data_IF_096837552246
#
_entry.id   IF_096837552246
#
_cell.length_a   1.000
_cell.length_b   1.000
_cell.length_c   1.000
_cell.angle_alpha   90.00
_cell.angle_beta   90.00
_cell.angle_gamma   90.00
#
_symmetry.space_group_name_H-M   'P 1'
#
loop_
_entity.id
_entity.type
_entity.pdbx_description
1 polymer ?
#
# COMPACT_ATOMS: atom_id res chain seq x y z
N UNK A 1 24.03 -7.84 5.83
CA UNK A 1 22.68 -7.09 6.87
C UNK A 1 21.80 -8.02 7.22
N UNK A 2 21.50 -8.47 8.33
CA UNK A 2 20.09 -9.00 8.42
C UNK A 2 18.94 -8.03 8.46
N UNK A 3 18.09 -8.16 7.66
CA UNK A 3 16.60 -7.80 7.18
C UNK A 3 15.22 -8.71 8.18
N UNK A 4 15.86 -9.67 9.01
CA UNK A 4 14.97 -11.01 8.95
C UNK A 4 15.38 -10.91 10.97
N UNK A 5 15.05 -9.79 11.44
CA UNK A 5 15.41 -10.32 13.10
C UNK A 5 14.29 -10.48 13.46
N UNK A 6 14.22 -11.41 13.96
CA UNK A 6 13.07 -11.71 15.53
C UNK A 6 12.62 -10.78 16.10
N UNK A 7 11.27 -10.22 15.98
CA UNK A 7 11.11 -8.92 17.07
C UNK A 7 10.51 -9.35 18.24
N UNK A 8 11.33 -8.01 19.39
CA UNK A 8 10.96 -7.98 20.62
C UNK A 8 9.44 -8.25 21.18
N UNK A 9 8.78 -8.76 22.09
CA UNK A 9 7.30 -9.47 22.29
C UNK A 9 6.22 -8.12 22.14
N UNK A 10 6.25 -6.56 21.92
CA UNK A 10 5.54 -5.66 21.85
C UNK A 10 5.01 -4.89 20.80
N UNK A 11 4.48 -5.92 19.70
CA UNK A 11 3.43 -5.14 18.28
C UNK A 11 4.69 -5.68 17.07
N UNK A 12 3.90 -6.07 15.69
CA UNK A 12 4.12 -6.57 14.91
C UNK A 12 5.79 -5.84 14.16
N UNK A 13 6.51 -6.73 13.88
CA UNK A 13 8.03 -6.94 13.75
C UNK A 13 7.77 -5.43 12.62
N UNK A 14 9.24 -4.91 12.76
CA UNK A 14 9.41 -3.80 12.30
C UNK A 14 9.85 -4.30 10.80
N UNK A 15 9.39 -3.66 9.59
CA UNK A 15 9.63 -3.65 8.36
C UNK A 15 11.00 -3.04 7.91
N UNK A 16 12.15 -3.45 6.94
CA UNK A 16 13.43 -2.98 6.44
C UNK A 16 12.87 -3.18 5.27
N UNK A 17 13.02 -1.15 4.93
CA UNK A 17 13.33 -0.77 3.43
C UNK A 17 14.44 -0.74 2.69
N UNK A 18 15.25 -1.51 1.52
CA UNK A 18 16.58 -1.16 0.90
C UNK A 18 16.11 -0.50 -0.10
N UNK A 19 16.73 1.11 -0.36
CA UNK A 19 16.84 2.02 -0.93
C UNK A 19 17.59 1.85 -1.88
N UNK A 20 17.42 1.96 -3.00
CA UNK A 20 18.71 1.62 -4.40
C UNK A 20 18.52 2.92 -4.90
N UNK A 21 17.85 3.41 -5.70
CA UNK A 21 17.87 4.53 -6.48
C UNK A 21 16.67 5.19 -6.55
N UNK A 22 16.82 6.72 -6.76
CA UNK A 22 15.60 7.77 -6.41
C UNK A 22 16.32 8.89 -7.67
N UNK A 23 15.01 9.42 -8.38
CA UNK A 23 15.58 10.31 -9.30
C UNK A 23 13.80 10.96 -9.35
N UNK A 24 13.47 11.97 -9.82
CA UNK A 24 12.47 12.60 -10.41
C UNK A 24 11.13 11.71 -10.82
N UNK A 25 11.74 10.73 -11.68
CA UNK A 25 10.59 10.28 -12.54
C UNK A 25 10.93 9.15 -11.65
N UNK A 26 11.38 8.08 -11.28
CA UNK A 26 11.44 6.69 -10.38
C UNK A 26 12.26 6.76 -9.48
N UNK A 27 11.82 6.00 -8.32
CA UNK A 27 12.08 5.33 -7.52
C UNK A 27 12.56 3.69 -7.26
N UNK A 28 13.45 3.28 -6.58
CA UNK A 28 13.02 1.65 -6.57
C UNK A 28 14.09 1.07 -4.98
N UNK A 29 13.23 0.21 -4.77
CA UNK A 29 13.84 -0.73 -3.49
C UNK A 29 13.22 -1.54 -3.23
N UNK A 30 13.39 -2.29 -1.93
CA UNK A 30 12.54 -3.48 -1.83
C UNK A 30 12.62 -3.54 0.27
N UNK A 31 11.46 -3.99 0.06
CA UNK A 31 11.07 -4.25 1.50
C UNK A 31 11.05 -5.45 2.06
N UNK A 32 11.75 -5.45 3.21
CA UNK A 32 11.64 -7.18 3.38
C UNK A 32 10.99 -7.02 4.91
N UNK A 33 10.12 -7.76 5.01
CA UNK A 33 8.72 -7.91 5.72
C UNK A 33 9.13 -9.36 6.51
N UNK A 34 9.75 -9.52 8.06
CA UNK A 34 9.29 -10.32 8.41
C UNK A 34 8.17 -11.20 9.06
N UNK A 35 7.82 -11.88 9.69
CA UNK A 35 6.69 -12.92 9.45
C UNK A 35 5.67 -12.10 10.66
N UNK A 36 4.36 -11.90 9.88
CA UNK A 36 3.75 -10.83 11.09
C UNK A 36 3.65 -9.21 10.63
N UNK A 37 4.78 -8.92 10.05
CA UNK A 37 5.20 -7.54 9.91
C UNK A 37 3.81 -6.52 8.80
N UNK A 38 3.48 -5.77 9.31
CA UNK A 38 2.34 -4.96 8.54
C UNK A 38 3.24 -3.65 7.69
N UNK A 39 2.67 -2.91 6.25
CA UNK A 39 2.69 -1.93 5.97
C UNK A 39 1.20 -1.47 5.88
N UNK A 40 1.02 -0.86 7.19
CA UNK A 40 -0.35 -0.12 6.70
C UNK A 40 -1.27 0.28 5.82
N UNK A 41 -2.59 0.24 5.76
CA UNK A 41 -3.20 0.75 4.56
C UNK A 41 -2.55 2.19 4.56
N UNK A 42 -2.42 2.23 2.95
CA UNK A 42 -1.82 3.54 2.53
C UNK A 42 -1.73 3.76 0.91
N UNK A 43 -2.10 4.89 0.19
CA UNK A 43 -1.99 5.70 -0.93
C UNK A 43 -1.11 6.09 -1.63
N UNK A 44 -1.01 6.05 -3.16
CA UNK A 44 0.04 5.89 -4.03
C UNK A 44 -0.50 7.49 -4.71
N UNK A 45 -0.70 8.59 -4.58
CA UNK A 45 -1.35 9.78 -5.14
C UNK A 45 -0.61 10.27 -6.44
N UNK A 46 -1.28 10.13 -7.52
CA UNK A 46 -0.88 10.17 -8.80
C UNK A 46 0.85 9.28 -9.60
N UNK A 47 0.75 8.60 -8.48
CA UNK A 47 1.86 7.26 -9.18
C UNK A 47 1.46 6.10 -9.45
N UNK A 48 2.21 5.27 -10.68
CA UNK A 48 2.14 4.21 -10.89
C UNK A 48 3.15 3.41 -10.27
N UNK A 49 2.74 2.37 -10.16
CA UNK A 49 3.77 1.59 -9.14
C UNK A 49 4.14 -0.08 -9.37
N UNK A 50 4.90 -0.76 -9.54
CA UNK A 50 4.92 -2.10 -10.00
C UNK A 50 5.60 -2.95 -8.71
N UNK A 51 4.97 -4.01 -8.39
CA UNK A 51 5.32 -4.30 -7.30
C UNK A 51 5.35 -6.18 -7.83
N UNK A 52 6.89 -6.26 -7.16
CA UNK A 52 7.05 -8.04 -7.50
C UNK A 52 7.09 -8.47 -6.12
N UNK A 53 6.60 -9.61 -5.75
CA UNK A 53 7.25 -10.59 -4.95
C UNK A 53 8.74 -11.53 -5.39
N UNK A 54 9.37 -11.37 -4.11
CA UNK A 54 10.61 -12.05 -4.48
C UNK A 54 11.05 -13.14 -4.45
N UNK A 55 10.57 -13.42 -2.56
CA UNK A 55 10.53 -14.60 -2.02
C UNK A 55 9.44 -14.40 -1.04
N UNK A 56 8.95 -15.87 -0.54
CA UNK A 56 7.72 -16.01 0.38
C UNK A 56 6.63 -15.16 -0.03
N UNK A 57 5.25 -14.97 1.61
CA UNK A 57 4.13 -14.88 1.28
C UNK A 57 3.60 -13.54 2.21
N UNK A 58 2.74 -13.12 1.44
CA UNK A 58 1.87 -12.12 2.49
C UNK A 58 0.48 -11.90 1.82
N UNK A 59 -0.33 -11.62 2.79
CA UNK A 59 -1.62 -11.31 2.69
C UNK A 59 -1.68 -9.54 2.10
N UNK A 60 -2.14 -9.45 0.60
CA UNK A 60 -2.60 -8.09 0.09
C UNK A 60 -3.79 -7.86 -0.15
N UNK A 61 -4.60 -6.76 0.87
CA UNK A 61 -5.72 -6.15 0.54
C UNK A 61 -5.40 -4.33 -0.22
N UNK A 62 -6.25 -4.42 -0.96
CA UNK A 62 -6.74 -3.84 -1.62
C UNK A 62 -7.10 -2.54 -2.06
N UNK A 63 -7.69 -1.29 -2.37
CA UNK A 63 -9.00 -1.13 -2.60
C UNK A 63 -8.20 0.27 -3.94
N UNK A 64 -9.95 1.05 -5.12
CA UNK A 64 -9.59 1.74 -5.44
C UNK A 64 -10.48 2.82 -5.12
N UNK A 65 -10.73 4.33 -4.63
CA UNK A 65 -11.54 4.82 -4.44
C UNK A 65 -12.87 4.62 -5.58
N UNK A 66 -14.61 4.59 -4.63
CA UNK A 66 -15.33 4.39 -5.16
C UNK A 66 -16.12 5.58 -5.83
N UNK A 67 -16.49 5.70 -6.75
CA UNK A 67 -16.94 6.87 -7.74
C UNK A 67 -18.45 6.62 -7.74
N UNK A 68 -19.74 7.77 -7.37
CA UNK A 68 -20.72 8.05 -8.26
C UNK A 68 -20.97 8.61 -9.30
N UNK A 69 -21.51 8.02 -10.33
CA UNK A 69 -21.53 8.89 -11.76
C UNK A 69 -22.79 9.10 -12.11
N UNK A 70 -22.61 10.57 -12.05
CA UNK A 70 -24.39 11.37 -12.31
C UNK A 70 -23.86 12.18 -13.49
N UNK A 71 -24.85 13.06 -14.25
CA UNK A 71 -24.95 13.90 -15.18
C UNK A 71 -24.05 14.80 -14.95
N UNK A 72 -23.53 15.29 -13.97
CA UNK A 72 -23.01 16.13 -13.64
C UNK A 72 -21.78 15.60 -13.34
N UNK A 73 -21.07 14.58 -13.64
CA UNK A 73 -19.67 14.22 -13.20
C UNK A 73 -19.55 12.97 -12.53
N UNK A 74 -18.34 12.51 -12.03
CA UNK A 74 -17.75 12.16 -11.33
C UNK A 74 -17.87 12.52 -9.56
N UNK A 75 -18.86 12.09 -8.72
CA UNK A 75 -18.76 12.56 -7.27
C UNK A 75 -17.83 11.45 -6.46
N UNK A 76 -16.66 12.22 -5.42
CA UNK A 76 -16.58 11.37 -4.68
C UNK A 76 -17.67 10.96 -3.25
N UNK A 77 -17.60 9.55 -3.14
CA UNK A 77 -18.90 9.79 -1.77
C UNK A 77 -18.61 9.61 -0.69
N UNK A 78 -18.28 10.59 0.43
CA UNK A 78 -17.60 10.85 1.76
C UNK A 78 -18.66 11.21 2.99
N UNK A 79 -18.51 10.82 3.93
CA UNK A 79 -19.23 10.96 5.29
C UNK A 79 -18.87 12.33 5.76
N UNK A 80 -20.23 12.45 6.74
CA UNK A 80 -19.33 14.00 7.30
C UNK A 80 -18.56 14.19 8.26
N UNK A 81 -18.07 13.10 8.80
CA UNK A 81 -16.86 12.85 9.47
C UNK A 81 -15.40 12.49 8.67
N UNK A 82 -15.43 12.47 7.43
CA UNK A 82 -14.43 12.58 6.46
C UNK A 82 -13.98 11.43 5.75
N UNK A 83 -15.06 10.08 5.87
CA UNK A 83 -14.16 8.44 5.38
C UNK A 83 -14.77 8.75 4.01
N UNK A 84 -14.23 8.19 3.36
CA UNK A 84 -14.49 8.08 1.84
C UNK A 84 -14.71 6.38 1.51
N UNK A 85 -15.59 6.41 0.69
CA UNK A 85 -15.88 4.88 0.27
C UNK A 85 -14.87 4.27 -0.86
N UNK A 86 -14.54 3.17 -0.37
CA UNK A 86 -13.72 2.43 -1.23
C UNK A 86 -14.11 1.12 -2.12
N UNK A 87 -13.70 0.60 -2.92
CA UNK A 87 -13.96 -0.73 -3.47
C UNK A 87 -12.87 -1.47 -3.81
N UNK A 88 -13.00 -2.89 -3.04
CA UNK A 88 -12.17 -3.28 -3.14
C UNK A 88 -11.55 -4.23 -4.18
N UNK A 89 -10.20 -4.18 -4.49
CA UNK A 89 -9.47 -4.53 -5.79
C UNK A 89 -8.95 -5.62 -5.54
N UNK A 90 -7.92 -6.02 -4.54
CA UNK A 90 -7.29 -7.32 -4.11
C UNK A 90 -7.89 -7.57 -2.81
N UNK A 91 -8.15 -9.11 -2.48
CA UNK A 91 -8.22 -9.68 -1.01
C UNK A 91 -7.56 -10.55 -0.82
N UNK A 92 -6.47 -11.17 -1.58
CA UNK A 92 -5.63 -12.38 -1.69
C UNK A 92 -4.75 -12.52 -0.60
N UNK A 93 -3.63 -14.22 -0.73
CA UNK A 93 -2.51 -13.81 -0.68
C UNK A 93 -1.80 -14.40 -1.79
N UNK A 94 -0.30 -13.87 -1.92
CA UNK A 94 0.43 -13.09 -2.73
C UNK A 94 1.77 -14.23 -2.46
N UNK A 95 2.50 -14.63 -3.23
CA UNK A 95 3.49 -15.56 -3.60
C UNK A 95 4.72 -14.76 -4.63
N UNK A 96 5.39 -15.56 -4.34
CA UNK A 96 6.70 -15.20 -5.75
C UNK A 96 6.30 -15.89 -6.80
N UNK A 97 5.75 -16.59 -6.82
CA UNK A 97 4.93 -17.31 -8.17
C UNK A 97 3.85 -16.31 -8.84
N UNK A 98 3.20 -15.55 -8.24
CA UNK A 98 2.58 -14.42 -8.88
C UNK A 98 3.26 -13.30 -9.87
N UNK A 99 2.56 -12.81 -10.77
CA UNK A 99 3.27 -11.87 -11.49
C UNK A 99 3.41 -10.75 -10.63
N UNK A 100 3.99 -9.85 -12.02
CA UNK A 100 4.09 -8.44 -11.11
C UNK A 100 2.76 -7.69 -10.94
N UNK A 101 2.44 -7.42 -10.05
CA UNK A 101 1.20 -6.39 -9.45
C UNK A 101 1.38 -4.89 -9.97
N UNK A 102 0.59 -4.11 -10.78
CA UNK A 102 0.48 -3.03 -10.87
C UNK A 102 -0.43 -2.37 -10.77
N UNK A 103 -0.20 -1.13 -9.85
CA UNK A 103 -1.21 0.08 -9.52
C UNK A 103 -0.96 1.42 -10.12
N UNK A 104 -2.27 2.48 -10.64
CA UNK A 104 -1.88 3.03 -11.48
C UNK A 104 -3.20 4.31 -9.89
N UNK A 105 -2.70 5.58 -10.52
CA UNK A 105 -3.42 6.99 -9.83
C UNK A 105 -4.84 6.19 -9.44
N UNK A 106 -5.39 5.58 -10.12
CA UNK A 106 -7.05 5.72 -9.75
C UNK A 106 -7.86 4.27 -10.06
N UNK A 107 -6.68 3.18 -10.44
CA UNK A 107 -7.07 2.00 -10.31
C UNK A 107 -6.00 0.88 -10.27
N UNK A 108 -6.18 -0.34 -10.09
CA UNK A 108 -5.31 -1.24 -9.95
C UNK A 108 -4.89 -1.31 -8.33
N UNK A 109 -6.06 -0.88 -7.54
CA UNK A 109 -5.43 -0.91 -6.15
C UNK A 109 -4.45 0.29 -5.68
N UNK A 110 -5.04 1.49 -5.67
CA UNK A 110 -3.98 2.27 -5.52
C UNK A 110 -3.20 2.39 -3.83
N UNK A 111 -4.42 2.00 -3.29
CA UNK A 111 -4.81 1.94 -1.96
C UNK A 111 -4.48 0.92 -1.34
N UNK A 112 -3.64 0.15 -0.55
CA UNK A 112 -3.46 -1.07 -0.05
C UNK A 112 -2.34 -1.03 1.10
N UNK A 113 -2.24 -2.21 1.91
CA UNK A 113 -1.81 -2.98 3.19
C UNK A 113 -1.12 -4.26 2.67
N UNK A 114 -0.37 -4.73 3.21
CA UNK A 114 0.94 -6.01 2.90
C UNK A 114 0.27 -6.27 4.71
N UNK A 115 0.49 -7.52 4.62
CA UNK A 115 0.18 -8.47 5.68
C UNK A 115 1.20 -9.63 5.73
N UNK A 116 2.56 -9.96 6.22
CA UNK A 116 3.26 -10.89 5.87
C UNK A 116 2.96 -12.08 6.54
N UNK A 117 2.89 -13.20 5.82
CA UNK A 117 2.76 -14.20 6.20
C UNK A 117 3.16 -15.58 6.76
N UNK A 118 4.47 -15.21 6.04
CA UNK A 118 5.81 -15.89 6.44
C UNK A 118 6.90 -14.58 6.25
N UNK A 119 8.09 -14.88 6.45
CA UNK A 119 9.23 -13.57 5.71
C UNK A 119 9.48 -13.73 4.38
N UNK A 120 9.24 -12.50 3.66
CA UNK A 120 9.09 -12.02 2.76
C UNK A 120 9.76 -10.55 2.15
N UNK A 121 10.22 -10.28 0.86
CA UNK A 121 10.34 -9.63 0.35
C UNK A 121 9.64 -9.43 -1.00
N UNK A 122 9.62 -8.10 -0.96
CA UNK A 122 8.72 -7.03 -2.26
C UNK A 122 9.62 -6.01 -2.94
N UNK A 123 10.00 -6.41 -4.53
CA UNK A 123 10.49 -5.17 -4.48
C UNK A 123 9.17 -4.29 -5.42
N UNK A 124 9.68 -2.69 -5.19
CA UNK A 124 8.63 -1.79 -5.52
C UNK A 124 9.17 -0.76 -6.48
N UNK A 125 8.95 -0.52 -7.73
CA UNK A 125 9.30 0.58 -8.52
C UNK A 125 7.94 1.10 -8.90
N UNK A 126 8.39 3.01 -7.97
CA UNK A 126 7.07 4.09 -8.31
C UNK A 126 7.67 4.95 -9.34
N UNK A 127 6.54 5.58 -9.78
CA UNK A 127 7.15 6.65 -10.58
C UNK A 127 5.36 7.41 -10.69
N UNK A 128 5.64 8.74 -10.78
CA UNK A 128 7.16 9.29 -9.56
C UNK A 128 6.95 8.62 -8.49
N UNK A 129 8.22 9.32 -7.46
CA UNK A 129 8.09 8.72 -5.91
C UNK A 129 7.28 10.23 -5.29
N UNK A 130 6.72 9.56 -4.01
CA UNK A 130 6.20 10.50 -3.02
C UNK A 130 7.29 11.48 -2.99
N UNK A 131 6.58 12.78 -3.03
CA UNK A 131 6.67 14.10 -2.81
C UNK A 131 6.18 14.95 -2.16
N UNK A 132 5.96 15.89 -0.76
CA UNK A 132 5.85 16.57 -0.26
C UNK A 132 5.61 17.96 -0.91
N UNK A 133 6.50 18.05 -1.78
CA UNK A 133 6.78 19.28 -2.42
C UNK A 133 5.85 19.63 -3.88
N UNK A 134 5.19 18.64 -4.16
CA UNK A 134 4.95 18.01 -5.27
C UNK A 134 2.93 17.25 -4.70
N UNK A 135 2.68 17.42 -3.72
CA UNK A 135 1.48 17.00 -2.91
C UNK A 135 1.05 15.53 -2.95
N UNK A 136 2.28 14.73 -3.23
CA UNK A 136 2.17 13.47 -2.78
C UNK A 136 2.98 12.95 -1.56
N UNK A 137 2.38 13.25 -0.58
CA UNK A 137 2.57 12.57 0.45
C UNK A 137 1.92 11.30 0.69
N UNK A 138 2.63 10.06 0.95
CA UNK A 138 1.52 8.84 1.57
C UNK A 138 0.87 9.05 2.86
N UNK A 139 -0.48 8.72 2.46
CA UNK A 139 -1.78 9.18 3.67
C UNK A 139 -1.78 7.50 3.75
N UNK A 140 -2.05 7.51 5.19
CA UNK A 140 -2.73 6.34 5.82
C UNK A 140 -4.29 6.36 6.22
N UNK A 141 -4.88 5.00 6.20
CA UNK A 141 -6.32 4.89 6.73
C UNK A 141 -6.40 3.92 7.99
N UNK A 142 -7.25 4.08 8.38
CA UNK A 142 -8.41 3.29 9.20
C UNK A 142 -9.40 2.58 8.40
N UNK A 143 -10.13 1.05 8.42
CA UNK A 143 -10.69 0.85 7.77
C UNK A 143 -12.45 0.64 8.60
N UNK A 144 -13.07 0.87 8.10
CA UNK A 144 -14.51 0.45 8.57
C UNK A 144 -15.37 -0.44 7.25
N UNK A 145 -16.24 -1.80 8.09
CA UNK A 145 -16.82 -1.86 6.86
C UNK A 145 -18.45 -1.26 6.64
N UNK A 146 -18.73 -1.26 4.83
CA UNK A 146 -19.65 -0.57 4.82
C UNK A 146 -20.95 -1.40 5.13
N UNK A 147 -22.05 -0.60 5.39
CA UNK A 147 -23.51 -1.32 5.26
C UNK A 147 -24.32 -0.27 4.45
N UNK A 148 -25.17 -0.77 3.79
CA UNK A 148 -26.38 -0.47 2.43
C UNK A 148 -27.45 0.15 3.74
N UNK A 149 -28.42 0.58 3.36
CA UNK A 149 -29.57 1.82 3.95
C UNK A 149 -30.09 0.17 4.55
N UNK A 150 -30.46 -0.88 3.51
CA UNK A 150 -30.95 -1.74 4.71
C UNK A 150 -30.10 -2.40 5.26
N UNK A 151 -28.91 -1.98 5.99
CA UNK A 151 -28.12 -2.93 7.03
C UNK A 151 -27.67 -4.16 6.65
N UNK A 152 -27.47 -4.86 5.29
CA UNK A 152 -26.62 -5.19 4.88
C UNK A 152 -25.10 -4.56 4.46
N UNK A 153 -23.80 -5.73 4.77
CA UNK A 153 -22.97 -4.95 4.31
C UNK A 153 -22.80 -6.04 3.34
N UNK A 154 -22.15 -4.97 2.34
CA UNK A 154 -21.57 -5.33 1.11
C UNK A 154 -20.45 -5.22 0.99
N UNK A 155 -19.40 -6.64 1.15
CA UNK A 155 -18.57 -7.17 2.04
C UNK A 155 -17.31 -6.27 0.62
N UNK A 156 -17.98 -5.73 -0.19
CA UNK A 156 -16.90 -5.28 -1.27
C UNK A 156 -16.33 -4.33 -1.15
N UNK A 157 -17.22 -2.86 -0.41
CA UNK A 157 -17.04 -2.17 -0.32
C UNK A 157 -16.59 -1.79 1.50
N UNK A 158 -15.79 -1.14 1.67
CA UNK A 158 -15.17 0.07 3.12
C UNK A 158 -15.13 1.25 3.08
N UNK A 159 -15.62 2.01 4.31
CA UNK A 159 -14.87 3.15 4.26
C UNK A 159 -13.55 3.13 4.70
N UNK A 160 -12.71 4.34 4.32
CA UNK A 160 -11.47 4.59 4.34
C UNK A 160 -11.56 6.08 4.89
N UNK A 161 -11.02 6.00 6.08
CA UNK A 161 -10.50 7.37 6.83
C UNK A 161 -9.22 7.67 7.11
N UNK A 162 -8.69 8.73 6.88
CA UNK A 162 -7.41 9.08 6.82
C UNK A 162 -6.56 9.65 8.20
N UNK A 163 -5.84 8.54 9.01
CA UNK A 163 -5.06 8.61 10.13
C UNK A 163 -4.03 8.96 10.13
N UNK A 164 -3.34 9.58 11.38
CA UNK A 164 -1.88 10.10 11.73
C UNK A 164 -1.11 8.98 11.07
N UNK A 165 -0.27 8.96 10.89
CA UNK A 165 0.92 8.57 10.44
C UNK A 165 2.07 7.90 11.96
N UNK A 166 1.56 6.98 12.04
CA UNK A 166 2.33 5.78 13.04
C UNK A 166 3.75 5.12 12.78
N UNK A 167 3.35 4.64 11.45
CA UNK A 167 4.09 3.61 10.94
C UNK A 167 5.43 4.23 10.82
N UNK A 168 6.47 3.02 11.34
CA UNK A 168 8.04 3.20 11.05
C UNK A 168 8.57 1.92 10.48
N UNK A 169 9.75 2.49 9.43
CA UNK A 169 10.16 1.17 8.93
C UNK A 169 11.93 1.95 9.12
N UNK A 170 12.53 1.01 9.14
CA UNK A 170 14.52 0.63 8.61
C UNK A 170 14.16 1.03 7.41
N UNK A 171 15.01 1.91 7.40
CA UNK A 171 15.63 2.82 5.97
C UNK A 171 17.34 2.19 5.96
N UNK A 172 17.38 1.83 4.97
CA UNK A 172 19.02 1.03 4.45
C UNK A 172 19.50 1.53 3.12
N UNK A 173 20.01 2.86 2.72
CA UNK A 173 20.55 2.88 1.28
C UNK A 173 21.62 1.79 0.59
N UNK A 174 21.57 1.46 -0.03
CA UNK A 174 22.11 0.16 -1.12
C UNK A 174 23.07 0.79 -1.72
N UNK A 175 24.80 0.70 -1.98
CA UNK A 175 25.12 0.76 -2.94
C UNK A 175 24.73 1.35 -4.00
N UNK A 176 25.00 2.23 -5.08
CA UNK A 176 24.69 2.08 -6.56
C UNK A 176 25.65 1.91 -7.21
N UNK A 177 25.65 0.42 -7.33
CA UNK A 177 27.00 -0.07 -8.52
C UNK A 177 26.08 -0.71 -9.70
N UNK A 178 25.16 -0.29 -9.56
CA UNK A 178 24.27 0.28 -11.04
C UNK A 178 24.43 1.12 -12.18
N UNK A 179 24.70 0.93 -13.31
CA UNK A 179 25.02 1.91 -14.64
C UNK A 179 23.15 2.32 -14.51
N UNK A 180 23.10 3.37 -14.37
CA UNK A 180 21.21 3.86 -14.82
C UNK A 180 22.01 4.90 -16.23
#
# INVERSE_FOLDING_TARGET
>A
MTCFKRSEPRGPPAVTYLHFYDCPKFSFGIFCLPKHAIIPLHNHPGMTVFSKMLFGSMHLKSYDWARSISEAGTTALTTSDGARLAKINTNNVVDASADTIVLYPENGGNLHCFTALTPCAVLDVMGPPYSSAAGRDCAYYSETPFSNTAGVADVRYSWLKEIPNTFRMKGVTMPRDFVV
#
